data_IF_286765764358
#
_entry.id   IF_286765764358
#
_cell.length_a   1.000
_cell.length_b   1.000
_cell.length_c   1.000
_cell.angle_alpha   90.00
_cell.angle_beta   90.00
_cell.angle_gamma   90.00
#
_symmetry.space_group_name_H-M   'P 1'
#
loop_
_entity.id
_entity.type
_entity.pdbx_description
1 polymer ?
#
# COMPACT_ATOMS: atom_id res chain seq x y z
N UNK A 1 -31.30 12.19 7.62
CA UNK A 1 -30.15 11.36 7.17
C UNK A 1 -29.24 12.61 6.40
N UNK A 2 -27.97 12.34 6.45
CA UNK A 2 -26.76 12.85 5.94
C UNK A 2 -27.45 12.80 4.31
N UNK A 3 -26.82 14.16 3.63
CA UNK A 3 -26.99 13.80 2.19
C UNK A 3 -25.48 13.17 1.76
N UNK A 4 -26.21 11.84 1.24
CA UNK A 4 -25.36 11.50 0.03
C UNK A 4 -24.06 11.97 -0.77
N UNK A 5 -22.75 11.56 -0.02
CA UNK A 5 -21.62 12.25 -0.43
C UNK A 5 -21.14 11.78 -1.64
N UNK A 6 -20.49 12.76 -2.22
CA UNK A 6 -19.77 11.96 -3.90
C UNK A 6 -18.59 12.06 -3.15
N UNK A 7 -17.73 10.64 -3.98
CA UNK A 7 -16.35 10.42 -3.62
C UNK A 7 -15.79 9.82 -4.89
N UNK A 8 -14.31 10.25 -4.56
CA UNK A 8 -13.58 10.35 -6.12
C UNK A 8 -12.27 9.76 -5.47
N UNK A 9 -11.85 8.77 -6.83
CA UNK A 9 -10.91 8.17 -7.13
C UNK A 9 -9.51 9.10 -7.90
N UNK A 10 -8.49 8.01 -8.00
CA UNK A 10 -7.69 9.03 -8.65
C UNK A 10 -7.99 9.17 -10.18
N UNK A 11 -8.62 8.40 -10.60
CA UNK A 11 -9.20 8.58 -11.91
C UNK A 11 -9.78 9.92 -12.38
N UNK A 12 -10.94 10.52 -11.33
CA UNK A 12 -11.85 11.59 -11.25
C UNK A 12 -11.10 12.73 -11.22
N UNK A 13 -9.62 12.83 -11.03
CA UNK A 13 -8.76 14.44 -10.70
C UNK A 13 -7.58 14.33 -11.73
N UNK A 14 -7.31 15.61 -12.40
CA UNK A 14 -6.13 15.92 -12.32
C UNK A 14 -5.35 16.87 -11.39
N UNK A 15 -3.92 17.90 -11.56
CA UNK A 15 -3.98 18.35 -10.58
C UNK A 15 -3.34 20.19 -11.42
N UNK A 16 -3.52 20.91 -11.30
CA UNK A 16 -3.39 21.75 -12.17
C UNK A 16 -2.03 22.42 -11.72
N UNK A 17 -1.17 22.62 -12.82
CA UNK A 17 0.37 22.71 -12.67
C UNK A 17 0.83 24.68 -11.75
N UNK A 18 1.69 24.64 -11.24
CA UNK A 18 2.19 25.58 -10.27
C UNK A 18 3.16 26.45 -11.00
N UNK A 19 3.18 27.23 -10.92
CA UNK A 19 4.80 28.48 -11.04
C UNK A 19 5.65 27.42 -10.25
N UNK A 20 7.01 26.89 -11.12
CA UNK A 20 8.19 26.28 -10.76
C UNK A 20 9.59 26.80 -10.53
N UNK A 21 10.34 27.13 -10.23
CA UNK A 21 11.98 26.94 -10.44
C UNK A 21 12.85 25.92 -10.00
N UNK A 22 11.33 24.45 -9.53
CA UNK A 22 12.29 23.42 -9.47
C UNK A 22 12.32 22.76 -10.76
N UNK A 23 13.63 21.96 -10.94
CA UNK A 23 13.78 20.51 -11.82
C UNK A 23 13.67 19.45 -11.31
N UNK A 24 13.06 18.24 -11.63
CA UNK A 24 12.58 17.03 -11.75
C UNK A 24 13.98 16.18 -10.82
N UNK A 25 15.18 16.76 -11.45
CA UNK A 25 16.67 16.04 -11.20
C UNK A 25 17.02 16.72 -9.34
N UNK A 26 16.50 17.94 -9.16
CA UNK A 26 16.73 18.61 -7.72
C UNK A 26 15.63 18.11 -6.54
N UNK A 27 14.73 17.59 -7.00
CA UNK A 27 13.80 16.94 -5.87
C UNK A 27 14.08 15.92 -4.74
N UNK A 28 13.68 15.92 -3.62
CA UNK A 28 14.33 15.29 -2.62
C UNK A 28 12.55 14.35 -2.49
N UNK A 29 12.58 13.05 -2.97
CA UNK A 29 11.64 12.38 -2.89
C UNK A 29 11.40 11.40 -1.23
N UNK A 30 12.46 11.82 -0.49
CA UNK A 30 12.40 11.17 1.17
C UNK A 30 11.21 11.75 1.91
N UNK A 31 10.51 10.64 2.25
CA UNK A 31 9.65 10.85 3.29
C UNK A 31 10.15 10.26 5.12
N UNK A 32 9.98 10.96 5.90
CA UNK A 32 9.96 10.52 7.85
C UNK A 32 8.63 9.59 8.04
N UNK A 33 8.63 9.08 8.40
CA UNK A 33 7.09 7.77 8.69
C UNK A 33 7.33 7.92 9.94
N UNK A 34 8.32 7.96 10.73
CA UNK A 34 8.20 7.98 12.59
C UNK A 34 9.82 8.72 12.81
N UNK A 35 10.07 8.64 14.08
CA UNK A 35 11.35 8.79 14.50
C UNK A 35 12.53 8.49 13.82
N UNK A 36 12.37 7.34 13.48
CA UNK A 36 12.98 5.55 13.76
C UNK A 36 13.04 4.84 12.19
N UNK A 37 11.89 5.62 11.39
CA UNK A 37 11.89 5.25 9.66
C UNK A 37 11.75 6.60 9.26
N UNK A 38 12.99 6.45 8.42
CA UNK A 38 13.07 7.40 6.96
C UNK A 38 13.08 6.52 5.80
N UNK A 39 12.32 6.98 4.43
CA UNK A 39 12.33 6.19 3.60
C UNK A 39 13.15 7.41 2.36
N UNK A 40 14.26 6.61 1.55
CA UNK A 40 14.31 7.44 0.33
C UNK A 40 13.78 7.65 -0.90
N UNK A 41 12.64 7.11 -0.67
CA UNK A 41 11.58 7.14 -1.73
C UNK A 41 10.19 6.64 -1.37
N UNK A 42 9.19 7.25 -1.56
CA UNK A 42 7.96 6.92 -0.44
C UNK A 42 7.15 5.96 -0.93
N UNK A 43 7.88 4.51 -0.60
CA UNK A 43 7.17 3.91 -1.68
C UNK A 43 7.29 2.43 -0.57
N UNK A 44 6.27 1.73 -0.52
CA UNK A 44 5.92 0.39 -0.01
C UNK A 44 5.59 -1.06 -0.58
N UNK A 45 6.29 -2.15 -0.89
CA UNK A 45 5.54 -3.14 -1.25
C UNK A 45 4.47 -3.87 0.07
N UNK A 46 2.97 -4.21 -0.56
CA UNK A 46 2.29 -4.96 -0.10
C UNK A 46 2.52 -6.45 0.59
N UNK A 47 1.77 -6.12 1.64
CA UNK A 47 1.84 -7.23 2.13
C UNK A 47 1.34 -8.24 1.87
N UNK A 48 1.31 -9.23 0.83
CA UNK A 48 0.55 -9.84 -0.10
C UNK A 48 1.26 -11.18 -0.52
N UNK A 49 0.69 -12.56 -0.33
CA UNK A 49 1.37 -13.87 -0.78
C UNK A 49 2.03 -13.74 -2.19
N UNK A 50 1.25 -12.79 -2.85
CA UNK A 50 2.23 -12.89 -4.74
C UNK A 50 2.48 -11.76 -4.86
N UNK A 51 3.10 -10.71 -3.79
CA UNK A 51 3.76 -9.72 -3.57
C UNK A 51 4.98 -9.66 -2.77
N UNK A 52 5.13 -9.52 -1.61
CA UNK A 52 6.29 -9.76 -0.70
C UNK A 52 6.88 -10.69 0.19
N UNK A 53 7.77 -11.21 -0.46
CA UNK A 53 9.05 -12.11 0.53
C UNK A 53 9.88 -11.27 0.49
N UNK A 54 11.19 -12.00 0.84
CA UNK A 54 12.38 -11.19 1.10
C UNK A 54 13.27 -10.99 0.00
N UNK A 55 12.77 -11.73 -1.04
CA UNK A 55 13.18 -10.83 -2.29
C UNK A 55 12.89 -9.46 -3.22
N UNK A 56 11.97 -9.18 -3.06
CA UNK A 56 11.09 -8.08 -3.24
C UNK A 56 11.43 -6.82 -2.07
N UNK A 57 11.56 -7.89 -0.70
CA UNK A 57 11.83 -6.68 0.14
C UNK A 57 13.29 -6.11 0.57
N UNK A 58 14.24 -7.01 -0.28
CA UNK A 58 15.62 -6.52 -0.67
C UNK A 58 15.32 -5.68 -1.68
N UNK A 59 14.92 -5.95 -2.97
CA UNK A 59 15.11 -4.70 -3.85
C UNK A 59 14.28 -3.66 -3.64
N UNK A 60 13.24 -3.49 -2.77
CA UNK A 60 12.81 -2.73 -3.02
C UNK A 60 13.56 -1.55 -1.56
N UNK A 61 14.08 -2.17 -0.75
CA UNK A 61 14.66 -1.64 0.34
C UNK A 61 15.67 -0.87 0.11
N UNK A 62 16.99 -1.89 -1.17
CA UNK A 62 17.85 -1.15 -2.29
C UNK A 62 17.70 0.12 -2.84
N UNK A 63 16.39 0.52 -2.90
CA UNK A 63 15.86 1.43 -4.34
C UNK A 63 15.18 2.55 -2.91
N UNK A 64 15.27 2.52 -1.79
CA UNK A 64 15.03 3.23 -0.45
C UNK A 64 13.72 3.34 -0.07
N UNK A 65 13.08 2.63 -0.28
CA UNK A 65 11.78 2.32 -0.03
C UNK A 65 11.89 0.96 1.03
N UNK A 66 10.28 0.24 1.84
CA UNK A 66 10.75 -0.61 2.81
C UNK A 66 9.46 -1.56 1.80
N UNK A 67 9.52 -2.97 1.84
CA UNK A 67 8.98 -4.06 1.88
C UNK A 67 8.46 -4.57 3.15
N UNK A 68 7.14 -5.40 2.76
CA UNK A 68 6.39 -5.39 4.21
C UNK A 68 6.15 -7.11 3.84
N UNK A 69 7.05 -7.92 4.26
CA UNK A 69 6.40 -9.41 4.11
C UNK A 69 4.86 -9.85 5.09
N UNK A 70 4.75 -10.87 4.22
CA UNK A 70 3.34 -11.22 4.75
C UNK A 70 3.01 -12.11 5.22
N UNK A 71 1.75 -11.92 5.93
CA UNK A 71 1.82 -13.26 7.12
C UNK A 71 0.78 -14.43 7.04
N UNK A 72 0.71 -14.82 5.70
CA UNK A 72 0.00 -16.08 5.07
C UNK A 72 1.22 -17.10 5.02
N UNK A 73 2.04 -17.12 5.94
CA UNK A 73 3.14 -17.81 6.42
C UNK A 73 3.23 -18.43 7.49
N UNK A 74 2.88 -19.48 7.67
CA UNK A 74 3.36 -19.63 9.51
C UNK A 74 4.89 -18.77 9.89
N UNK A 75 4.35 -18.90 11.29
CA UNK A 75 5.79 -18.16 12.40
C UNK A 75 6.91 -18.05 11.70
N UNK A 76 7.56 -19.34 11.78
CA UNK A 76 9.12 -19.33 11.51
C UNK A 76 9.67 -19.00 10.31
N UNK A 77 8.23 -19.76 9.29
CA UNK A 77 8.31 -19.04 7.72
C UNK A 77 8.85 -17.37 7.63
N UNK A 78 7.89 -16.83 7.84
CA UNK A 78 7.47 -15.16 8.03
C UNK A 78 8.83 -15.18 8.28
N UNK A 79 9.70 -15.45 9.88
CA UNK A 79 11.24 -14.66 10.79
C UNK A 79 12.33 -15.39 9.59
N UNK A 80 12.02 -16.39 8.45
CA UNK A 80 13.34 -16.79 8.36
C UNK A 80 13.34 -15.77 7.14
N UNK A 81 12.06 -15.05 6.46
CA UNK A 81 12.05 -14.55 5.45
C UNK A 81 12.70 -12.74 5.74
N UNK A 82 11.97 -12.57 7.19
CA UNK A 82 12.78 -11.00 7.81
C UNK A 82 14.31 -10.92 7.97
N UNK A 83 14.65 -12.71 8.24
CA UNK A 83 16.36 -12.50 8.80
C UNK A 83 16.85 -13.11 7.40
N UNK A 84 16.48 -12.94 6.25
CA UNK A 84 17.18 -12.67 5.09
C UNK A 84 17.59 -10.72 4.79
N UNK A 85 16.06 -10.36 4.70
CA UNK A 85 16.40 -8.88 4.63
C UNK A 85 17.35 -8.55 6.08
N UNK A 86 17.55 -8.67 6.79
CA UNK A 86 18.16 -8.12 8.04
C UNK A 86 19.39 -8.31 8.10
N UNK A 87 19.88 -9.54 7.40
CA UNK A 87 21.65 -10.04 7.38
C UNK A 87 22.38 -8.93 6.30
N UNK A 88 21.51 -8.04 5.50
CA UNK A 88 22.23 -7.25 4.79
C UNK A 88 22.00 -5.78 5.06
N UNK A 89 21.45 -5.69 6.27
CA UNK A 89 21.17 -4.34 6.94
C UNK A 89 20.39 -3.43 6.09
N UNK A 90 19.02 -4.15 6.04
CA UNK A 90 18.35 -3.32 4.90
C UNK A 90 16.65 -3.17 5.80
N UNK A 91 16.37 -1.90 5.68
CA UNK A 91 15.13 -1.96 6.06
C UNK A 91 13.49 -3.20 5.99
N UNK A 92 13.11 -3.43 7.23
CA UNK A 92 12.16 -4.74 6.69
C UNK A 92 10.92 -4.22 7.44
N UNK A 93 9.73 -4.62 6.92
CA UNK A 93 8.04 -4.43 7.69
C UNK A 93 7.65 -5.87 7.48
N UNK A 94 6.95 -6.22 8.67
CA UNK A 94 6.37 -7.49 8.86
C UNK A 94 5.03 -7.04 9.31
N UNK A 95 3.95 -7.97 8.52
CA UNK A 95 2.34 -7.96 9.05
C UNK A 95 1.76 -8.99 9.83
N UNK A 96 1.14 -8.64 10.92
CA UNK A 96 0.64 -9.55 11.67
C UNK A 96 -0.92 -8.86 11.36
N UNK A 97 -2.17 -9.88 12.13
CA UNK A 97 -3.33 -9.97 11.92
C UNK A 97 -3.79 -9.21 13.11
N UNK A 98 -5.39 -9.59 13.73
CA UNK A 98 -5.78 -9.15 15.37
C UNK A 98 -6.20 -10.67 15.48
N UNK A 99 -5.55 -10.96 16.91
CA UNK A 99 -5.90 -12.14 17.65
C UNK A 99 -5.23 -12.86 18.51
N UNK A 100 -5.30 -13.44 19.55
CA UNK A 100 -3.92 -14.20 20.36
C UNK A 100 -3.23 -15.05 19.45
N UNK A 101 -3.21 -15.75 18.65
CA UNK A 101 -2.02 -16.35 17.23
C UNK A 101 -1.37 -15.39 17.23
N UNK A 102 -1.82 -13.86 16.44
CA UNK A 102 -1.51 -13.00 15.65
C UNK A 102 -0.27 -11.79 16.98
N UNK A 103 -0.83 -12.28 18.43
CA UNK A 103 0.42 -11.58 19.41
C UNK A 103 1.80 -12.40 19.91
N UNK A 104 1.49 -13.65 19.59
CA UNK A 104 2.34 -14.97 19.19
C UNK A 104 3.28 -14.55 18.17
N UNK A 105 3.06 -14.28 17.05
CA UNK A 105 3.30 -13.91 15.80
C UNK A 105 4.67 -12.60 15.99
N UNK A 106 4.01 -11.23 16.52
CA UNK A 106 3.98 -10.08 16.52
C UNK A 106 5.51 -10.18 17.48
N UNK A 107 5.30 -10.92 18.69
CA UNK A 107 6.33 -11.32 19.65
C UNK A 107 7.77 -11.66 19.02
N UNK A 108 7.49 -12.82 17.95
CA UNK A 108 8.49 -13.08 17.42
C UNK A 108 9.00 -12.26 16.44
N UNK A 109 8.34 -11.57 15.30
CA UNK A 109 8.54 -10.46 14.76
C UNK A 109 9.65 -9.45 15.64
N UNK A 110 9.36 -8.83 16.60
CA UNK A 110 9.82 -7.70 17.17
C UNK A 110 10.92 -8.18 17.80
N UNK A 111 11.26 -9.48 18.13
CA UNK A 111 12.73 -10.06 18.16
C UNK A 111 13.75 -9.74 17.11
N UNK A 112 13.17 -10.19 15.64
CA UNK A 112 14.53 -9.90 14.90
C UNK A 112 14.38 -8.47 14.25
N UNK A 113 13.58 -7.11 15.49
CA UNK A 113 13.96 -6.31 15.55
C UNK A 113 13.83 -5.21 13.61
N UNK A 114 12.70 -5.83 13.60
CA UNK A 114 11.85 -5.22 12.46
C UNK A 114 11.63 -3.47 12.32
N UNK A 115 12.05 -2.63 11.43
CA UNK A 115 11.58 -1.19 11.61
C UNK A 115 10.20 -0.93 11.28
N UNK A 116 9.46 -1.94 10.46
CA UNK A 116 7.79 -1.75 10.50
C UNK A 116 7.01 -3.12 11.20
N UNK A 117 6.34 -2.60 11.67
CA UNK A 117 5.32 -3.58 11.97
C UNK A 117 3.62 -3.04 11.88
N UNK A 118 3.09 -3.84 10.94
CA UNK A 118 1.89 -3.81 10.41
C UNK A 118 0.80 -4.74 11.06
N UNK A 119 -0.38 -4.07 11.67
CA UNK A 119 -1.13 -4.68 11.75
C UNK A 119 -2.51 -4.35 10.59
N UNK A 120 -2.05 -5.68 9.97
CA UNK A 120 -2.77 -5.57 8.33
C UNK A 120 -4.59 -6.66 8.63
N UNK A 121 -5.28 -5.96 8.32
CA UNK A 121 -6.62 -6.08 8.23
C UNK A 121 -7.64 -5.64 7.47
N UNK A 122 -8.61 -6.21 7.13
CA UNK A 122 -9.86 -5.24 6.47
C UNK A 122 -10.16 -4.15 6.76
N UNK A 123 -10.67 -4.31 8.06
CA UNK A 123 -10.94 -3.15 8.78
C UNK A 123 -10.46 -2.70 10.17
N UNK A 124 -9.95 -1.92 9.89
CA UNK A 124 -8.91 -1.17 11.38
C UNK A 124 -9.81 -0.85 12.18
N UNK A 125 -10.82 -0.12 12.08
CA UNK A 125 -11.65 0.40 13.09
C UNK A 125 -12.68 -0.88 13.94
N UNK A 126 -12.17 -1.51 14.77
CA UNK A 126 -12.47 -2.83 15.48
C UNK A 126 -11.76 -2.63 16.81
N UNK A 127 -12.55 -3.57 17.44
CA UNK A 127 -12.49 -4.23 18.74
C UNK A 127 -11.21 -5.02 18.63
N UNK A 128 -10.78 -5.82 18.31
CA UNK A 128 -9.46 -6.63 17.61
C UNK A 128 -8.48 -6.12 17.93
N UNK A 129 -8.57 -5.27 16.40
CA UNK A 129 -7.59 -4.45 16.10
C UNK A 129 -7.40 -3.27 17.35
N UNK A 130 -8.45 -2.82 18.12
CA UNK A 130 -7.64 -2.20 19.46
C UNK A 130 -6.90 -2.78 20.76
N UNK A 131 -7.06 -3.96 20.78
CA UNK A 131 -6.78 -5.11 21.51
C UNK A 131 -5.26 -5.45 20.96
N UNK A 132 -4.99 -5.69 19.97
CA UNK A 132 -3.75 -6.37 18.87
C UNK A 132 -2.70 -4.55 19.00
N UNK A 133 -3.50 -3.57 19.11
CA UNK A 133 -2.44 -2.82 19.03
C UNK A 133 -1.89 -2.30 20.44
N UNK A 134 -2.81 -2.27 21.31
CA UNK A 134 -2.61 -2.45 23.16
C UNK A 134 -1.37 -3.13 23.18
N UNK A 135 -2.09 -4.38 22.98
CA UNK A 135 -0.80 -5.52 23.33
C UNK A 135 0.71 -5.46 22.38
N UNK A 136 0.87 -5.15 21.55
CA UNK A 136 1.67 -5.15 20.76
C UNK A 136 2.94 -3.74 21.32
N UNK A 137 1.83 -2.49 21.99
CA UNK A 137 2.90 -1.49 22.34
C UNK A 137 3.43 -1.88 23.34
N UNK A 138 2.51 -2.61 24.46
CA UNK A 138 3.39 -3.08 25.50
C UNK A 138 4.99 -3.84 25.34
N UNK A 139 4.90 -4.57 23.92
CA UNK A 139 6.36 -5.54 23.89
C UNK A 139 6.80 -5.08 22.81
N UNK A 140 6.68 -3.28 22.00
CA UNK A 140 7.67 -2.80 21.24
C UNK A 140 8.23 -2.18 21.66
N UNK A 141 9.82 -1.80 21.18
CA UNK A 141 10.90 -0.89 21.56
C UNK A 141 10.70 0.47 20.73
N UNK A 142 11.30 0.97 21.65
CA UNK A 142 10.77 2.57 20.77
C UNK A 142 11.28 2.56 19.31
N UNK A 143 12.44 1.43 19.09
CA UNK A 143 12.84 1.42 17.62
C UNK A 143 12.01 0.97 16.23
N UNK A 144 10.94 0.14 17.09
CA UNK A 144 9.95 -0.18 15.56
C UNK A 144 8.84 0.86 15.38
N UNK A 145 8.52 0.87 14.09
CA UNK A 145 7.47 1.84 14.10
C UNK A 145 6.30 0.99 13.67
N UNK A 146 5.66 1.56 14.54
CA UNK A 146 3.98 0.73 14.41
C UNK A 146 2.76 1.10 13.59
N UNK A 147 2.06 0.40 12.53
CA UNK A 147 1.44 0.66 11.47
C UNK A 147 -0.01 0.24 12.08
N UNK A 148 -1.19 0.59 11.60
CA UNK A 148 -2.31 -0.05 11.71
C UNK A 148 -3.58 0.00 10.78
N UNK A 149 -4.26 -0.43 10.87
CA UNK A 149 -5.20 -0.36 9.09
C UNK A 149 -5.70 -2.23 9.04
N UNK A 150 -7.09 -1.56 7.51
CA UNK A 150 -7.11 -0.26 7.17
C UNK A 150 -8.16 0.22 7.13
N UNK A 151 -7.95 1.25 7.19
CA UNK A 151 -9.25 2.31 7.09
C UNK A 151 -9.40 3.51 6.20
N UNK A 152 -10.62 4.30 6.48
CA UNK A 152 -11.02 4.52 5.53
C UNK A 152 -12.29 6.18 5.69
N UNK A 153 -12.27 6.78 7.27
CA UNK A 153 -13.13 7.55 7.48
C UNK A 153 -11.91 8.23 8.57
N UNK A 154 -12.71 9.55 8.74
CA UNK A 154 -11.85 10.17 9.88
C UNK A 154 -12.26 9.78 11.10
N UNK A 155 -13.13 9.15 11.79
CA UNK A 155 -13.42 8.80 12.52
C UNK A 155 -12.05 7.73 13.15
N UNK A 156 -12.12 7.01 12.14
CA UNK A 156 -11.65 5.70 12.06
C UNK A 156 -10.19 6.09 12.59
N UNK A 157 -9.77 7.22 11.67
CA UNK A 157 -8.21 7.82 12.21
C UNK A 157 -8.10 8.10 13.63
N UNK A 158 -9.42 9.04 13.94
CA UNK A 158 -9.01 9.74 15.62
C UNK A 158 -8.89 8.32 16.78
N UNK A 159 -9.74 7.09 16.23
CA UNK A 159 -9.94 6.05 17.09
C UNK A 159 -8.33 5.57 16.83
N UNK A 160 -7.47 5.27 15.77
CA UNK A 160 -6.35 4.64 15.57
C UNK A 160 -5.56 5.47 16.84
N UNK A 161 -5.45 6.90 16.41
CA UNK A 161 -4.37 7.80 17.20
C UNK A 161 -4.68 7.86 18.77
N UNK A 162 -6.12 7.64 19.06
CA UNK A 162 -5.80 7.34 20.41
C UNK A 162 -5.70 6.45 21.20
N UNK A 163 -5.34 4.76 19.89
CA UNK A 163 -4.15 3.99 20.53
C UNK A 163 -2.75 4.10 20.20
N UNK A 164 -2.58 5.35 19.96
CA UNK A 164 -1.12 5.23 19.99
C UNK A 164 -0.19 4.91 18.47
N UNK A 165 -1.01 4.38 17.43
CA UNK A 165 -0.17 4.50 16.15
C UNK A 165 0.79 5.43 15.83
N UNK A 166 1.58 4.82 15.19
CA UNK A 166 2.89 5.87 14.48
C UNK A 166 2.46 6.27 12.87
N UNK A 167 1.54 5.18 12.61
CA UNK A 167 1.19 5.16 10.99
C UNK A 167 0.21 4.81 10.96
N UNK A 168 -1.06 5.44 9.89
CA UNK A 168 -2.22 4.51 9.38
C UNK A 168 -2.39 4.05 8.19
N UNK A 169 -2.88 2.75 8.12
CA UNK A 169 -3.01 2.58 6.47
C UNK A 169 -4.70 2.76 5.95
N UNK A 170 -4.32 3.47 4.81
CA UNK A 170 -5.61 3.57 4.27
C UNK A 170 -6.25 2.77 2.96
N UNK A 171 -7.31 2.64 2.66
CA UNK A 171 -7.86 2.26 1.36
C UNK A 171 -8.71 0.83 2.10
N UNK A 172 -9.97 0.81 1.94
CA UNK A 172 -10.85 -0.12 1.75
C UNK A 172 -11.76 -0.32 0.35
N UNK A 173 -11.31 -1.41 0.01
CA UNK A 173 -11.54 -1.59 -1.70
C UNK A 173 -10.85 -0.77 -2.90
N UNK A 174 -9.91 -0.31 -2.53
CA UNK A 174 -9.49 0.19 -3.92
C UNK A 174 -8.38 -0.21 -4.86
N UNK A 175 -8.25 -2.14 -4.32
CA UNK A 175 -7.31 -3.04 -4.79
C UNK A 175 -7.98 -3.50 -6.36
N UNK A 176 -7.17 -3.94 -7.55
CA UNK A 176 -7.23 -3.71 -8.35
C UNK A 176 -7.64 -5.26 -8.21
N UNK A 177 -7.71 -6.43 -7.45
CA UNK A 177 -8.30 -7.75 -7.47
C UNK A 177 -8.99 -7.78 -5.70
N UNK A 178 -9.01 -6.36 -5.58
CA UNK A 178 -10.25 -6.05 -4.78
C UNK A 178 -11.74 -6.34 -5.02
N UNK A 179 -12.67 -7.41 -4.40
CA UNK A 179 -14.05 -7.34 -4.81
C UNK A 179 -15.09 -6.79 -3.01
N UNK A 180 -14.42 -6.31 -2.25
CA UNK A 180 -15.37 -5.41 -0.73
C UNK A 180 -16.58 -4.74 -1.16
N UNK A 181 -15.85 -3.56 -2.45
CA UNK A 181 -17.00 -3.02 -2.73
C UNK A 181 -17.97 -3.88 -3.11
N UNK A 182 -18.44 -5.02 -4.31
CA UNK A 182 -18.89 -5.89 -4.64
C UNK A 182 -19.56 -6.40 -3.90
N UNK A 183 -19.03 -6.77 -3.36
CA UNK A 183 -19.49 -8.70 -2.21
C UNK A 183 -20.36 -7.96 -1.11
N UNK A 184 -19.86 -6.96 -0.09
CA UNK A 184 -19.63 -6.18 1.11
C UNK A 184 -21.04 -4.93 0.62
N UNK A 185 -20.78 -4.47 -0.28
CA UNK A 185 -20.89 -2.94 -0.79
C UNK A 185 -20.52 -1.95 0.53
N UNK A 186 -19.21 -2.37 1.05
CA UNK A 186 -18.20 -1.49 1.41
C UNK A 186 -17.31 -0.78 1.76
N UNK A 187 -16.72 0.88 1.42
CA UNK A 187 -15.51 1.27 0.85
C UNK A 187 -15.87 2.42 0.08
N UNK A 188 -14.67 2.99 0.47
CA UNK A 188 -14.24 4.31 -0.05
C UNK A 188 -13.39 4.49 -1.25
N UNK A 189 -13.85 5.70 -2.15
CA UNK A 189 -12.75 5.70 -3.49
C UNK A 189 -11.85 6.21 -2.58
N UNK A 190 -10.42 5.71 -3.53
CA UNK A 190 -9.32 6.05 -2.51
C UNK A 190 -8.72 7.77 -2.20
N UNK A 191 -8.89 8.05 -3.43
CA UNK A 191 -8.32 9.56 -2.99
C UNK A 191 -9.67 10.63 -1.78
N UNK A 192 -10.83 10.51 -1.81
CA UNK A 192 -11.26 10.75 -0.86
C UNK A 192 -11.48 10.22 0.44
N UNK A 193 -10.98 8.50 0.61
CA UNK A 193 -10.60 7.90 1.36
C UNK A 193 -9.29 8.62 2.53
N UNK A 194 -8.66 9.20 1.92
CA UNK A 194 -7.04 10.11 1.87
C UNK A 194 -7.45 11.13 2.52
N UNK A 195 -8.34 12.10 2.19
CA UNK A 195 -8.62 13.48 2.18
C UNK A 195 -9.50 13.14 3.29
N UNK A 196 -10.19 12.07 3.72
CA UNK A 196 -11.09 12.06 5.14
C UNK A 196 -9.86 11.79 6.20
N UNK A 197 -9.22 10.38 6.05
CA UNK A 197 -8.28 10.33 6.74
C UNK A 197 -7.32 11.40 7.59
N UNK A 198 -6.98 12.71 6.16
CA UNK A 198 -6.01 13.34 6.51
C UNK A 198 -7.04 14.19 7.43
N UNK A 199 -8.33 14.48 7.54
CA UNK A 199 -9.39 15.41 8.28
C UNK A 199 -9.09 15.19 9.63
N UNK A 200 -9.03 13.82 9.67
CA UNK A 200 -9.25 13.11 11.21
C UNK A 200 -7.88 13.10 11.79
N UNK A 201 -6.58 12.87 11.46
CA UNK A 201 -5.13 13.20 11.23
C UNK A 201 -5.08 14.62 12.44
N UNK A 202 -5.11 15.24 11.17
CA UNK A 202 -5.00 17.27 11.31
C UNK A 202 -3.84 17.40 11.66
N UNK A 203 -3.47 18.15 12.54
CA UNK A 203 -2.09 18.38 13.34
C UNK A 203 -1.32 17.49 14.31
N UNK A 204 -1.98 15.60 14.18
CA UNK A 204 -1.14 14.92 14.68
C UNK A 204 0.08 14.27 13.90
N UNK A 205 1.22 14.00 14.82
CA UNK A 205 2.32 13.50 14.37
C UNK A 205 2.15 12.37 13.56
N UNK A 206 1.12 11.65 13.45
CA UNK A 206 1.32 10.09 12.83
C UNK A 206 0.87 10.47 11.17
N UNK A 207 1.35 9.46 10.95
CA UNK A 207 1.83 9.37 9.28
C UNK A 207 0.80 8.73 8.43
N UNK A 208 0.52 8.96 7.46
CA UNK A 208 -0.81 8.12 6.79
C UNK A 208 -0.21 7.36 5.21
N UNK A 209 -0.54 6.52 5.18
CA UNK A 209 0.00 5.25 4.19
C UNK A 209 -1.10 5.13 2.97
N UNK A 210 -0.98 5.33 1.74
CA UNK A 210 -2.25 5.32 1.13
C UNK A 210 -1.69 3.82 0.34
N UNK A 211 -2.42 2.78 0.64
CA UNK A 211 -2.60 1.41 0.37
C UNK A 211 -3.89 1.05 -0.57
N UNK A 212 -3.39 1.02 -1.97
CA UNK A 212 -3.86 1.00 -2.94
C UNK A 212 -4.77 1.83 -4.16
N UNK A 213 -5.13 0.97 -5.50
CA UNK A 213 -5.45 2.21 -6.30
C UNK A 213 -5.02 3.13 -7.35
N UNK A 214 -3.25 2.88 -6.78
CA UNK A 214 -2.23 3.21 -8.07
C UNK A 214 -2.23 2.40 -9.17
N UNK A 215 -2.22 3.24 -9.87
CA UNK A 215 -2.85 2.69 -11.91
C UNK A 215 -1.01 3.24 -12.26
N UNK A 216 -1.26 4.71 -12.52
CA UNK A 216 0.29 5.49 -12.80
C UNK A 216 1.56 6.08 -11.88
N UNK A 217 2.38 6.62 -12.47
CA UNK A 217 3.13 7.34 -11.41
C UNK A 217 2.30 8.30 -11.34
N UNK A 218 1.62 9.28 -12.02
CA UNK A 218 0.98 10.16 -11.15
C UNK A 218 0.12 10.18 -10.23
N UNK A 219 -0.30 8.76 -10.01
CA UNK A 219 -1.02 8.65 -9.02
C UNK A 219 -0.56 8.46 -7.78
N UNK A 220 1.13 8.65 -7.45
CA UNK A 220 1.96 8.75 -6.56
C UNK A 220 1.57 10.13 -6.32
N UNK A 221 1.66 10.91 -7.24
CA UNK A 221 2.00 12.81 -6.74
C UNK A 221 0.39 13.19 -6.09
N UNK A 222 -0.76 12.41 -6.70
CA UNK A 222 -2.24 12.97 -6.45
C UNK A 222 -2.14 12.25 -4.77
N UNK A 223 -2.03 10.91 -4.13
CA UNK A 223 -2.22 10.25 -3.62
C UNK A 223 -1.48 11.23 -2.41
N UNK A 224 0.07 11.96 -2.40
CA UNK A 224 0.79 12.65 -1.54
C UNK A 224 0.07 13.71 -1.42
N UNK A 225 0.17 14.29 -2.42
CA UNK A 225 -0.57 15.56 -2.22
C UNK A 225 -2.18 15.80 -1.32
N UNK A 226 -3.15 14.66 -1.37
CA UNK A 226 -3.91 14.39 -0.99
C UNK A 226 -3.74 14.41 0.37
N UNK A 227 -2.77 13.96 0.99
CA UNK A 227 -2.44 14.25 2.59
C UNK A 227 -1.43 12.71 2.83
N UNK A 228 -1.13 11.67 1.89
CA UNK A 228 -0.23 10.30 2.14
C UNK A 228 1.01 11.01 2.77
N UNK A 229 1.88 10.05 3.37
CA UNK A 229 2.98 10.43 3.61
C UNK A 229 4.08 9.24 2.64
N UNK A 230 3.44 8.27 2.38
CA UNK A 230 3.73 7.10 1.80
C UNK A 230 2.97 6.09 1.07
N UNK A 231 3.29 5.10 0.21
CA UNK A 231 2.46 4.89 -0.92
C UNK A 231 2.50 3.26 -1.05
N UNK A 232 1.56 2.57 -0.52
CA UNK A 232 1.60 0.93 -0.56
C UNK A 232 1.46 0.46 -1.99
N UNK A 233 2.23 -0.62 -2.79
CA UNK A 233 1.85 -0.99 -3.49
C UNK A 233 1.58 -2.51 -4.18
N UNK A 234 0.80 -2.66 -4.23
CA UNK A 234 0.65 -4.60 -4.72
C UNK A 234 0.51 -4.96 -6.33
N UNK A 235 -0.27 -4.49 -6.95
CA UNK A 235 -0.58 -4.97 -8.49
C UNK A 235 0.54 -3.99 -9.02
N UNK A 236 1.47 -3.30 -9.49
CA UNK A 236 2.39 -2.91 -10.14
C UNK A 236 3.39 -3.01 -9.96
N UNK A 237 3.66 -3.79 -8.73
CA UNK A 237 4.76 -4.68 -8.50
C UNK A 237 4.61 -6.19 -8.93
N UNK A 238 3.32 -6.60 -8.73
CA UNK A 238 2.52 -7.74 -9.39
C UNK A 238 3.52 -8.08 -10.50
N UNK A 239 3.36 -9.06 -10.93
CA UNK A 239 4.37 -10.22 -11.76
C UNK A 239 5.66 -9.55 -12.23
N UNK A 240 6.47 -8.49 -11.32
CA UNK A 240 7.91 -8.61 -11.30
C UNK A 240 8.90 -9.97 -10.91
N UNK A 241 9.95 -9.99 -11.02
CA UNK A 241 10.73 -10.71 -10.96
C UNK A 241 10.68 -11.57 -9.61
N UNK A 242 10.85 -10.27 -8.47
CA UNK A 242 11.29 -10.32 -7.17
C UNK A 242 9.93 -11.01 -6.41
N UNK A 243 8.79 -10.62 -6.83
CA UNK A 243 7.76 -11.39 -6.41
C UNK A 243 7.56 -12.94 -6.44
N UNK A 244 6.68 -13.57 -4.96
CA UNK A 244 6.79 -14.71 -5.09
C UNK A 244 6.35 -15.36 -6.48
N UNK A 245 6.01 -16.61 -6.08
CA UNK A 245 6.15 -17.91 -7.47
C UNK A 245 7.10 -17.44 -8.49
N UNK A 246 6.84 -18.62 -9.19
CA UNK A 246 7.32 -19.74 -9.93
C UNK A 246 6.62 -18.51 -11.85
N UNK A 247 8.06 -18.66 -12.42
CA UNK A 247 7.54 -17.94 -13.99
C UNK A 247 6.50 -19.45 -14.43
N UNK A 248 4.91 -18.60 -15.51
CA UNK A 248 4.46 -19.72 -16.13
C UNK A 248 4.33 -18.83 -17.29
N UNK A 249 4.61 -20.13 -18.61
CA UNK A 249 4.49 -19.65 -19.81
C UNK A 249 2.81 -20.18 -20.41
N UNK A 250 2.46 -18.70 -21.25
CA UNK A 250 1.06 -19.35 -21.54
C UNK A 250 1.08 -18.24 -23.00
N UNK A 251 0.80 -19.84 -24.14
CA UNK A 251 0.66 -19.33 -25.36
C UNK A 251 1.88 -18.00 -25.65
N UNK A 252 3.47 -18.66 -25.63
CA UNK A 252 4.17 -17.60 -25.65
C UNK A 252 4.82 -16.63 -25.00
N UNK A 253 4.00 -15.93 -23.92
CA UNK A 253 4.30 -15.35 -23.22
C UNK A 253 4.35 -15.88 -21.29
N UNK A 254 5.00 -14.78 -21.04
CA UNK A 254 5.44 -15.13 -19.35
C UNK A 254 4.40 -14.48 -18.13
N UNK A 255 3.80 -15.17 -17.45
CA UNK A 255 2.87 -14.56 -16.37
C UNK A 255 3.67 -15.08 -15.01
N UNK A 256 2.95 -14.58 -13.62
CA UNK A 256 2.97 -14.67 -12.39
C UNK A 256 1.60 -14.77 -11.60
N UNK A 257 1.44 -15.56 -10.91
CA UNK A 257 0.19 -15.61 -9.96
C UNK A 257 0.22 -14.11 -9.04
N UNK A 258 -1.09 -13.61 -9.57
CA UNK A 258 -1.57 -12.68 -8.74
C UNK A 258 -2.94 -12.79 -8.02
N UNK A 259 -3.06 -12.58 -6.38
CA UNK A 259 -4.42 -12.84 -5.69
C UNK A 259 -4.86 -11.82 -4.36
N UNK A 260 -5.77 -11.76 -4.87
CA UNK A 260 -5.98 -11.26 -3.34
C UNK A 260 -5.70 -11.77 -2.05
N UNK A 261 -5.84 -10.63 -0.65
CA UNK A 261 -6.12 -11.79 0.24
C UNK A 261 -7.38 -12.26 0.99
N UNK A 262 -8.19 -11.96 -0.10
CA UNK A 262 -9.48 -12.18 -0.07
C UNK A 262 -10.32 -12.91 -0.90
N UNK A 263 -8.97 -13.61 -1.63
CA UNK A 263 -9.59 -14.63 -2.61
C UNK A 263 -9.66 -16.32 -1.74
N UNK A 264 -10.33 -17.32 -2.27
CA UNK A 264 -10.40 -18.23 -1.32
C UNK A 264 -8.94 -19.20 -1.49
N UNK A 265 -8.24 -18.85 -2.41
CA UNK A 265 -6.76 -19.47 -2.08
C UNK A 265 -5.61 -18.80 -0.93
N UNK A 266 -6.31 -17.45 -0.78
CA UNK A 266 -5.30 -17.00 -0.06
C UNK A 266 -5.82 -17.11 1.87
N UNK A 267 -7.28 -17.37 1.53
CA UNK A 267 -8.30 -17.45 2.71
C UNK A 267 -8.03 -18.80 3.05
N UNK A 268 -7.57 -19.32 2.22
CA UNK A 268 -8.05 -21.05 2.95
C UNK A 268 -5.96 -21.69 3.37
N UNK A 269 -5.30 -20.40 3.10
CA UNK A 269 -3.92 -20.73 3.56
C UNK A 269 -3.48 -19.86 4.68
N UNK A 270 -4.56 -18.83 5.06
CA UNK A 270 -4.53 -18.10 6.55
C UNK A 270 -5.34 -16.75 6.54
N UNK A 271 -5.69 -16.11 5.32
CA UNK A 271 -5.79 -14.89 5.29
C UNK A 271 -7.50 -14.38 6.10
N UNK A 272 -8.34 -15.91 6.38
CA UNK A 272 -9.33 -15.70 6.23
C UNK A 272 -10.06 -14.57 7.62
N UNK A 273 -9.15 -14.77 8.93
CA UNK A 273 -9.42 -13.80 9.86
C UNK A 273 -9.26 -12.30 9.31
N UNK A 274 -8.40 -11.62 8.23
CA UNK A 274 -8.49 -10.38 7.87
C UNK A 274 -9.75 -10.10 7.49
N UNK A 275 -10.17 -11.05 7.35
CA UNK A 275 -12.01 -10.73 6.79
C UNK A 275 -13.26 -11.21 7.69
N UNK A 276 -12.98 -11.64 8.58
CA UNK A 276 -13.79 -11.63 9.97
C UNK A 276 -13.98 -13.50 9.75
N UNK A 277 -13.58 -14.22 8.77
CA UNK A 277 -13.80 -15.06 8.63
C UNK A 277 -12.84 -16.44 9.30
N UNK A 278 -13.70 -17.73 9.75
CA UNK A 278 -12.86 -19.05 10.19
C UNK A 278 -12.25 -19.55 9.36
N UNK A 279 -11.28 -20.20 9.79
CA UNK A 279 -10.85 -21.25 8.60
C UNK A 279 -11.41 -22.39 8.68
N UNK A 280 -12.56 -22.35 7.20
CA UNK A 280 -13.34 -23.74 7.05
C UNK A 280 -12.56 -24.82 6.24
N UNK A 281 -13.60 -26.09 6.72
CA UNK A 281 -12.81 -27.23 6.01
C UNK A 281 -13.19 -27.41 5.01
N UNK A 282 -14.67 -26.87 4.22
CA UNK A 282 -15.01 -26.93 3.07
C UNK A 282 -14.60 -25.51 2.62
N UNK A 283 -14.01 -25.25 1.49
CA UNK A 283 -13.37 -23.90 0.96
C UNK A 283 -14.87 -23.25 -0.17
N UNK A 284 -15.57 -23.67 -0.06
CA UNK A 284 -17.04 -23.41 -0.68
C UNK A 284 -17.59 -22.20 0.67
N UNK A 285 -17.91 -22.78 1.28
CA UNK A 285 -17.75 -21.77 2.57
C UNK A 285 -17.22 -20.34 2.43
N UNK A 286 -16.23 -20.24 2.01
CA UNK A 286 -15.68 -18.87 2.37
C UNK A 286 -16.65 -18.00 1.15
N UNK A 287 -16.72 -16.56 1.99
CA UNK A 287 -17.23 -15.31 1.07
C UNK A 287 -16.11 -14.69 0.78
N UNK A 288 -16.07 -15.15 -0.90
CA UNK A 288 -14.42 -14.18 -1.22
C UNK A 288 -14.60 -12.62 -1.31
N UNK A 289 -13.72 -11.96 -0.68
CA UNK A 289 -13.59 -10.54 -1.09
C UNK A 289 -12.51 -9.83 -1.92
N UNK A 290 -11.79 -10.87 -2.83
CA UNK A 290 -11.06 -11.00 -3.75
C UNK A 290 -11.00 -11.72 -4.74
N UNK A 291 -10.05 -11.84 -5.83
CA UNK A 291 -9.80 -12.69 -7.01
C UNK A 291 -8.45 -13.35 -6.86
N UNK A 292 -8.38 -14.11 -7.88
CA UNK A 292 -6.79 -14.74 -8.20
C UNK A 292 -7.19 -14.95 -9.52
N UNK A 293 -5.63 -14.61 -10.42
CA UNK A 293 -5.05 -14.76 -11.61
C UNK A 293 -3.94 -14.67 -11.97
N UNK A 294 -3.44 -14.25 -12.89
CA UNK A 294 -2.65 -14.39 -13.66
C UNK A 294 -1.97 -12.54 -14.37
N UNK A 295 -1.13 -12.02 -13.95
CA UNK A 295 -0.39 -10.83 -14.50
C UNK A 295 0.53 -11.27 -15.50
N UNK A 296 0.87 -10.26 -16.35
CA UNK A 296 2.32 -10.34 -17.17
C UNK A 296 2.96 -9.99 -16.65
N UNK A 297 3.99 -10.67 -16.58
CA UNK A 297 5.79 -10.96 -16.33
C UNK A 297 6.08 -9.29 -16.63
N UNK A 298 7.06 -8.95 -16.06
CA UNK A 298 7.51 -7.38 -15.82
C UNK A 298 8.85 -7.38 -16.01
N UNK A 299 9.52 -8.19 -15.65
CA UNK A 299 11.04 -8.07 -15.55
C UNK A 299 10.95 -7.75 -14.25
N UNK A 300 12.44 -7.16 -14.06
CA UNK A 300 12.72 -6.58 -12.65
C UNK A 300 11.90 -5.26 -11.72
N UNK A 301 12.12 -5.27 -10.42
CA UNK A 301 10.86 -4.42 -9.94
C UNK A 301 12.00 -3.17 -10.28
N UNK A 302 13.10 -3.29 -10.60
CA UNK A 302 14.04 -1.77 -10.27
C UNK A 302 13.94 -0.53 -11.10
N UNK A 303 13.35 -1.62 -12.24
CA UNK A 303 12.71 -0.84 -13.54
C UNK A 303 11.39 -0.22 -13.40
N UNK A 304 10.53 -0.44 -12.53
CA UNK A 304 9.03 -0.60 -12.36
C UNK A 304 9.56 1.12 -11.34
N UNK A 305 10.10 1.02 -10.44
CA UNK A 305 10.56 2.09 -9.38
C UNK A 305 11.20 3.26 -9.88
N UNK A 306 12.04 2.92 -10.74
CA UNK A 306 12.56 3.79 -11.38
C UNK A 306 11.50 4.87 -12.49
N UNK A 307 10.72 4.21 -12.89
CA UNK A 307 9.35 4.83 -13.65
C UNK A 307 8.61 5.40 -12.98
N UNK A 308 8.30 4.88 -11.88
CA UNK A 308 7.27 5.40 -10.66
C UNK A 308 8.22 6.32 -10.38
N UNK A 309 9.56 6.53 -9.73
CA UNK A 309 9.94 8.02 -8.75
C UNK A 309 10.20 8.94 -10.17
N UNK A 310 10.36 8.36 -11.12
CA UNK A 310 10.42 9.41 -12.50
C UNK A 310 9.05 10.08 -12.55
N UNK A 311 8.22 9.69 -12.66
CA UNK A 311 7.12 10.25 -12.56
C UNK A 311 6.37 11.27 -11.53
N UNK A 312 7.04 10.75 -10.54
CA UNK A 312 6.61 11.30 -9.12
C UNK A 312 7.67 12.29 -8.88
N UNK A 313 8.89 12.45 -9.58
CA UNK A 313 9.70 13.65 -9.93
C UNK A 313 9.69 14.91 -10.62
N UNK A 314 8.40 14.33 -12.16
CA UNK A 314 8.02 15.00 -12.80
C UNK A 314 7.26 15.96 -12.60
N UNK A 315 6.09 15.51 -11.82
CA UNK A 315 4.98 15.82 -10.78
C UNK A 315 5.70 17.28 -10.22
N UNK A 316 6.49 16.44 -9.03
CA UNK A 316 6.89 17.50 -8.23
C UNK A 316 7.76 18.77 -8.71
N UNK A 317 8.10 18.56 -9.96
CA UNK A 317 8.91 19.34 -10.46
C UNK A 317 7.40 20.66 -11.67
N UNK A 318 6.36 20.12 -12.14
CA UNK A 318 5.55 20.93 -12.65
C UNK A 318 4.75 21.59 -11.46
N UNK A 319 5.02 21.22 -9.64
CA UNK A 319 4.17 21.59 -8.94
C UNK A 319 4.86 22.35 -8.01
N UNK A 320 6.67 22.94 -8.40
CA UNK A 320 7.16 23.44 -7.49
C UNK A 320 7.45 22.89 -6.25
N UNK A 321 7.25 21.60 -5.63
CA UNK A 321 7.84 20.65 -4.77
C UNK A 321 9.33 20.13 -4.73
N UNK A 322 10.06 20.60 -4.02
CA UNK A 322 11.51 20.92 -3.62
C UNK A 322 11.59 19.07 -2.85
N UNK A 323 10.17 19.05 -1.85
CA UNK A 323 10.06 17.73 -0.87
C UNK A 323 9.26 17.36 -0.95
N UNK A 324 9.31 15.86 -0.96
CA UNK A 324 7.46 15.39 -0.99
C UNK A 324 6.33 15.93 -0.23
N UNK A 325 6.80 16.28 1.29
CA UNK A 325 6.46 17.31 2.16
C UNK A 325 5.36 18.22 1.36
N UNK A 326 6.15 18.99 0.55
CA UNK A 326 5.75 20.17 -0.53
C UNK A 326 4.50 20.25 -1.07
N UNK A 327 4.34 18.46 -1.17
CA UNK A 327 3.27 18.54 -2.75
C UNK A 327 1.78 19.15 -1.71
N UNK A 328 1.61 18.65 0.07
CA UNK A 328 0.67 18.93 0.77
C UNK A 328 0.60 20.18 0.61
N UNK A 329 1.08 21.03 0.11
CA UNK A 329 1.15 23.09 0.08
C UNK A 329 0.01 23.18 -0.75
N UNK A 330 -1.36 23.17 -0.37
CA UNK A 330 -2.36 23.80 -0.89
C UNK A 330 -2.64 22.99 -2.51
N UNK A 331 -2.90 21.53 -2.05
CA UNK A 331 -2.91 20.88 -4.07
C UNK A 331 -4.01 21.62 -4.55
N UNK A 332 -3.80 21.76 -5.81
CA UNK A 332 -4.70 22.35 -6.47
C UNK A 332 -5.56 21.18 -7.34
N UNK A 333 -6.46 20.33 -6.94
CA UNK A 333 -7.04 19.03 -7.91
C UNK A 333 -8.02 19.83 -8.72
N UNK A 334 -8.06 19.56 -9.70
CA UNK A 334 -8.87 19.82 -10.91
C UNK A 334 -9.91 18.51 -11.25
N UNK A 335 -11.54 18.23 -10.88
CA UNK A 335 -12.04 17.04 -11.34
C UNK A 335 -12.31 17.10 -12.31
N UNK A 336 -12.56 16.25 -13.64
CA UNK A 336 -12.34 15.94 -14.50
C UNK A 336 -13.44 14.86 -14.70
N UNK A 337 -14.00 15.30 -16.15
CA UNK A 337 -15.09 14.16 -16.59
C UNK A 337 -14.46 12.85 -17.33
N UNK A 338 -15.57 11.60 -17.61
CA UNK A 338 -14.59 10.80 -18.17
C UNK A 338 -14.08 11.17 -19.55
N UNK A 339 -14.72 12.21 -20.56
CA UNK A 339 -14.14 12.44 -21.47
C UNK A 339 -12.96 13.25 -21.20
N UNK A 340 -12.67 13.91 -20.08
CA UNK A 340 -11.16 14.49 -20.01
C UNK A 340 -9.99 13.27 -19.45
N UNK A 341 -10.70 11.96 -19.05
CA UNK A 341 -10.11 11.40 -18.62
C UNK A 341 -9.13 10.37 -20.09
N UNK A 342 -9.75 10.08 -20.69
CA UNK A 342 -9.93 9.49 -22.42
C UNK A 342 -9.16 10.12 -22.67
N UNK A 343 -9.14 11.87 -22.66
CA UNK A 343 -7.92 12.43 -23.63
C UNK A 343 -6.91 12.52 -22.82
N UNK A 344 -6.70 11.94 -21.50
CA UNK A 344 -5.17 11.70 -20.92
C UNK A 344 -4.70 10.83 -21.82
N UNK A 345 -5.17 9.74 -21.65
CA UNK A 345 -5.04 8.79 -22.82
C UNK A 345 -4.47 9.00 -24.06
N UNK A 346 -2.90 7.83 -24.49
CA UNK A 346 -2.58 8.15 -25.90
C UNK A 346 -3.34 7.99 -26.68
N UNK A 347 -4.24 8.31 -27.70
CA UNK A 347 -4.91 8.57 -28.89
C UNK A 347 -4.38 9.05 -30.57
N UNK A 348 -4.77 8.74 -31.65
CA UNK A 348 -4.51 8.97 -32.67
C UNK A 348 -2.88 8.72 -33.36
N UNK A 349 -2.85 7.74 -32.49
CA UNK A 349 -1.35 6.58 -32.78
C UNK A 349 -1.44 5.53 -33.16
N UNK A 350 -1.21 4.60 -34.12
CA UNK A 350 -1.37 3.30 -34.49
C UNK A 350 -0.52 2.57 -33.92
N UNK A 351 0.58 2.48 -33.82
CA UNK A 351 1.47 2.13 -32.98
C UNK A 351 2.42 2.68 -32.05
N UNK A 352 2.14 2.08 -30.72
CA UNK A 352 2.85 2.59 -29.33
C UNK A 352 4.02 2.20 -29.61
N UNK A 353 5.45 2.71 -30.44
CA UNK A 353 6.87 2.17 -30.01
C UNK A 353 7.56 1.70 -28.75
N UNK A 354 7.09 2.32 -27.78
CA UNK A 354 7.55 2.26 -26.34
C UNK A 354 6.72 2.45 -25.70
N UNK A 355 5.45 1.65 -25.30
CA UNK A 355 4.64 1.40 -24.11
C UNK A 355 5.46 1.88 -23.02
N UNK A 356 5.37 3.01 -22.16
CA UNK A 356 5.56 3.27 -20.72
C UNK A 356 4.49 3.40 -19.92
N UNK A 357 3.48 2.47 -20.12
CA UNK A 357 2.55 2.31 -19.10
C UNK A 357 2.04 2.69 -17.30
N UNK A 358 3.28 3.24 -16.96
CA UNK A 358 3.58 3.46 -15.75
C UNK A 358 3.74 5.39 -15.62
#
# INVERSE_FOLDING_TARGET
MDPIKEALTFDDVTMAPKYSEVLPSEVDTSTKLSSNLTLKIPLLSSAMDTVTESKMAIAIAKAGGIGVIHRNLDIKKQIEEIKKVKKLNLLVGAAVGAGPLELKRAEAILKEKVDLIVVDTAHGHSKKVAEIIKAIKKLKTNKTTLCAGNIATAEAAKFLIKLGVDIIKVGIGPGSICTTRLVAGIGVPQLSAILAVKKGVKNNKVKIISDGGIKYSGDLAKALSAGADAIMIGSLFAGSLETPGKLIKKNGKLFKSFRGMGSVGAMNKGSADRYFQTKQKDISKYVPEGVEGFVKYKGDVKSIIYKLVGGLKSSMGYLGAKKVLNLKNKPNFVKITKAGFYESMVHNVDQVKNESKY
#
